data_IF_427154916016
#
_entry.id   IF_427154916016
#
_cell.length_a   1.000
_cell.length_b   1.000
_cell.length_c   1.000
_cell.angle_alpha   90.00
_cell.angle_beta   90.00
_cell.angle_gamma   90.00
#
_symmetry.space_group_name_H-M   'P 1'
#
loop_
_entity.id
_entity.type
_entity.pdbx_description
1 polymer ?
#
# COMPACT_ATOMS: atom_id res chain seq x y z
N UNK A 1 -36.09 -26.76 -8.23
CA UNK A 1 -35.80 -25.68 -7.76
C UNK A 1 -34.28 -25.70 -8.26
N UNK A 2 -33.61 -25.24 -8.94
CA UNK A 2 -32.38 -25.17 -9.42
C UNK A 2 -31.59 -24.02 -7.78
N UNK A 3 -30.56 -24.90 -7.62
CA UNK A 3 -30.07 -24.03 -6.61
C UNK A 3 -28.97 -22.63 -7.51
N UNK A 4 -29.24 -21.75 -6.88
CA UNK A 4 -28.69 -20.75 -7.39
C UNK A 4 -27.40 -20.87 -7.19
N UNK A 5 -26.48 -20.84 -7.90
CA UNK A 5 -24.91 -20.60 -7.69
C UNK A 5 -24.23 -19.58 -7.35
N UNK A 6 -24.68 -18.65 -6.13
CA UNK A 6 -23.81 -17.59 -5.98
C UNK A 6 -22.82 -17.45 -6.48
N UNK A 7 -21.81 -16.89 -7.39
CA UNK A 7 -20.60 -16.45 -7.65
C UNK A 7 -20.45 -15.95 -7.34
N UNK A 8 -19.74 -16.19 -5.61
CA UNK A 8 -19.09 -15.12 -5.05
C UNK A 8 -18.23 -14.63 -5.25
N UNK A 9 -17.94 -13.23 -5.83
CA UNK A 9 -17.60 -12.53 -6.27
C UNK A 9 -16.04 -12.56 -5.07
N UNK A 10 -14.90 -13.02 -5.86
CA UNK A 10 -13.38 -12.57 -5.01
C UNK A 10 -13.10 -11.67 -4.61
N UNK A 11 -12.39 -11.44 -3.67
CA UNK A 11 -11.63 -10.19 -3.28
C UNK A 11 -11.11 -9.05 -3.91
N UNK A 12 -10.73 -9.68 -5.25
CA UNK A 12 -9.90 -8.36 -6.26
C UNK A 12 -11.34 -8.00 -7.02
N UNK A 13 -11.87 -8.73 -7.21
CA UNK A 13 -13.70 -8.02 -8.04
C UNK A 13 -14.07 -7.50 -6.95
N UNK A 14 -14.57 -8.16 -5.87
CA UNK A 14 -15.03 -6.97 -4.87
C UNK A 14 -14.40 -5.62 -4.96
N UNK A 15 -12.60 -5.50 -4.90
CA UNK A 15 -12.16 -3.60 -4.84
C UNK A 15 -12.85 -2.89 -5.68
N UNK A 16 -12.71 -3.85 -7.01
CA UNK A 16 -12.93 -2.96 -8.38
C UNK A 16 -14.31 -2.52 -8.73
N UNK A 17 -15.18 -3.54 -7.79
CA UNK A 17 -16.76 -3.14 -7.97
C UNK A 17 -17.26 -1.99 -6.47
N UNK A 18 -16.18 -2.05 -5.77
CA UNK A 18 -16.29 -1.05 -4.72
C UNK A 18 -15.65 0.18 -5.50
N UNK A 19 -14.38 0.36 -6.19
CA UNK A 19 -14.47 1.33 -6.75
C UNK A 19 -15.17 2.41 -7.50
N UNK A 20 -15.91 1.41 -8.32
CA UNK A 20 -16.62 1.85 -9.32
C UNK A 20 -18.00 2.51 -8.92
N UNK A 21 -18.35 2.05 -7.63
CA UNK A 21 -19.45 2.12 -7.01
C UNK A 21 -19.01 3.12 -6.49
N UNK A 22 -17.89 3.69 -5.44
CA UNK A 22 -17.14 4.76 -5.10
C UNK A 22 -17.48 5.78 -5.94
N UNK A 23 -16.91 5.83 -7.30
CA UNK A 23 -16.97 6.90 -8.46
C UNK A 23 -18.04 7.05 -8.89
N UNK A 24 -19.16 6.30 -9.03
CA UNK A 24 -20.18 6.63 -9.30
C UNK A 24 -21.59 7.17 -8.04
N UNK A 25 -21.33 7.16 -6.73
CA UNK A 25 -21.62 8.04 -6.02
C UNK A 25 -20.52 9.28 -5.05
N UNK A 26 -19.82 9.19 -5.58
CA UNK A 26 -18.65 10.14 -5.12
C UNK A 26 -18.94 11.79 -5.16
N UNK A 27 -19.14 12.65 -3.99
CA UNK A 27 -19.20 14.33 -4.08
C UNK A 27 -18.39 15.43 -4.34
N UNK A 28 -17.00 14.85 -3.98
CA UNK A 28 -16.09 15.89 -3.81
C UNK A 28 -14.37 15.15 -4.40
N UNK A 29 -15.09 13.46 -5.06
CA UNK A 29 -13.71 13.05 -5.76
C UNK A 29 -14.34 13.10 -7.01
N UNK A 30 -13.51 13.46 -8.12
CA UNK A 30 -13.79 12.92 -9.76
C UNK A 30 -12.77 12.29 -10.55
N UNK A 31 -13.24 11.43 -11.32
CA UNK A 31 -12.17 10.78 -12.57
C UNK A 31 -12.72 11.23 -13.63
N UNK A 32 -12.03 12.84 -14.07
CA UNK A 32 -12.45 13.35 -15.77
C UNK A 32 -11.55 12.13 -16.52
N UNK A 33 -12.51 12.14 -17.53
CA UNK A 33 -12.29 11.35 -18.58
C UNK A 33 -11.14 11.64 -19.44
N UNK A 34 -11.12 12.81 -20.15
CA UNK A 34 -10.04 13.50 -20.68
C UNK A 34 -8.99 13.80 -20.10
N UNK A 35 -8.57 13.60 -18.81
CA UNK A 35 -7.68 14.08 -17.90
C UNK A 35 -7.06 12.74 -17.85
N UNK A 36 -7.76 11.27 -17.56
CA UNK A 36 -7.51 10.29 -17.42
C UNK A 36 -6.65 9.75 -19.09
N UNK A 37 -6.96 10.07 -19.89
CA UNK A 37 -6.93 9.79 -21.30
C UNK A 37 -5.44 10.62 -21.52
N UNK A 38 -5.11 11.98 -20.63
CA UNK A 38 -3.63 12.61 -21.27
C UNK A 38 -3.03 11.96 -20.33
N UNK A 39 -3.74 11.24 -18.88
CA UNK A 39 -2.55 10.78 -18.07
C UNK A 39 -1.95 9.25 -18.48
N UNK A 40 -2.68 8.38 -19.02
CA UNK A 40 -2.43 7.50 -19.96
C UNK A 40 -1.24 7.26 -20.55
N UNK A 41 -1.79 8.43 -21.92
CA UNK A 41 -0.75 8.75 -22.95
C UNK A 41 0.87 9.20 -22.22
N UNK A 42 0.74 9.81 -21.17
CA UNK A 42 1.99 10.70 -20.26
C UNK A 42 2.63 9.91 -19.81
N UNK A 43 1.82 8.63 -19.17
CA UNK A 43 2.63 7.66 -18.04
C UNK A 43 3.20 6.73 -18.82
N UNK A 44 2.15 6.22 -19.78
CA UNK A 44 2.70 5.54 -20.76
C UNK A 44 4.28 5.67 -21.95
N UNK A 45 4.08 6.99 -22.23
CA UNK A 45 5.35 7.56 -22.79
C UNK A 45 6.51 7.57 -21.60
N UNK A 46 6.17 7.60 -20.31
CA UNK A 46 7.24 7.78 -19.59
C UNK A 46 8.00 6.39 -19.27
N UNK A 47 7.06 5.64 -18.97
CA UNK A 47 7.18 4.44 -18.27
C UNK A 47 7.69 3.48 -19.78
N UNK A 48 7.39 3.65 -21.14
CA UNK A 48 8.30 2.84 -22.33
C UNK A 48 9.80 3.76 -22.17
N UNK A 49 9.82 4.95 -22.17
CA UNK A 49 11.26 5.94 -22.00
C UNK A 49 12.50 5.63 -20.83
N UNK A 50 11.55 4.78 -19.85
CA UNK A 50 13.08 4.56 -18.73
C UNK A 50 12.82 2.90 -18.72
N UNK A 51 12.16 1.70 -19.58
CA UNK A 51 11.82 0.53 -19.89
C UNK A 51 11.50 0.15 -18.41
N UNK A 52 10.90 0.53 -17.75
CA UNK A 52 10.01 0.24 -16.68
C UNK A 52 9.23 -0.77 -16.51
N UNK A 53 9.51 -1.74 -15.87
CA UNK A 53 8.89 -3.14 -15.40
C UNK A 53 9.30 -3.82 -13.79
N UNK A 54 8.95 -5.28 -13.99
CA UNK A 54 9.27 -5.60 -12.38
C UNK A 54 10.60 -5.48 -12.02
N UNK A 55 11.50 -5.65 -12.80
CA UNK A 55 13.15 -5.15 -12.33
C UNK A 55 13.28 -4.48 -11.84
N UNK A 56 12.75 -3.13 -11.82
CA UNK A 56 12.37 -1.74 -11.17
C UNK A 56 12.58 -2.22 -9.39
N UNK A 57 11.65 -3.01 -9.18
CA UNK A 57 11.27 -3.32 -7.80
C UNK A 57 12.51 -3.62 -6.80
N UNK A 58 13.04 -4.51 -7.68
CA UNK A 58 14.87 -4.96 -7.17
C UNK A 58 15.88 -4.59 -7.11
N UNK A 59 15.74 -3.53 -7.82
CA UNK A 59 16.71 -1.96 -7.91
C UNK A 59 17.09 -1.03 -6.51
N UNK A 60 16.13 -1.06 -5.99
CA UNK A 60 16.36 -0.84 -4.16
C UNK A 60 16.93 -1.60 -3.19
N UNK A 61 18.19 -1.11 -3.16
CA UNK A 61 19.22 -2.07 -2.06
C UNK A 61 18.52 -2.56 -0.67
N UNK A 62 17.57 -2.17 -0.77
CA UNK A 62 16.91 -2.54 0.76
C UNK A 62 15.75 -3.25 0.43
N UNK A 63 15.54 -3.94 -0.92
CA UNK A 63 14.89 -5.26 -1.03
C UNK A 63 15.57 -6.35 -1.12
N UNK A 64 15.37 -7.80 -0.74
CA UNK A 64 15.61 -9.03 -1.29
C UNK A 64 16.25 -9.41 -2.42
N UNK A 65 17.37 -9.66 -2.36
CA UNK A 65 18.14 -9.90 -3.85
C UNK A 65 17.64 -11.11 -4.44
N UNK A 66 17.39 -12.00 -3.46
CA UNK A 66 17.31 -13.35 -3.68
C UNK A 66 16.17 -13.98 -3.55
N UNK A 67 15.40 -14.34 -4.74
CA UNK A 67 14.01 -14.64 -4.64
C UNK A 67 13.64 -16.07 -4.37
N UNK A 68 13.80 -16.33 -3.10
CA UNK A 68 13.78 -17.37 -1.96
C UNK A 68 12.48 -17.32 -1.38
N UNK A 69 12.58 -18.29 -0.25
CA UNK A 69 11.69 -18.43 0.67
C UNK A 69 11.63 -17.51 1.71
N UNK A 70 12.74 -17.13 2.25
CA UNK A 70 13.21 -15.92 2.96
C UNK A 70 12.52 -14.43 2.58
N UNK A 71 12.69 -14.14 1.28
CA UNK A 71 12.41 -13.47 0.50
C UNK A 71 10.47 -12.81 0.86
N UNK A 72 10.12 -14.04 0.66
CA UNK A 72 8.64 -14.38 0.80
C UNK A 72 8.40 -13.92 2.42
N UNK A 73 9.05 -14.35 3.24
CA UNK A 73 8.80 -14.25 4.61
C UNK A 73 9.40 -12.47 5.34
N UNK A 74 10.16 -12.07 4.06
CA UNK A 74 10.52 -10.72 4.29
C UNK A 74 9.31 -9.73 3.80
N UNK A 75 8.89 -10.29 2.67
CA UNK A 75 7.88 -9.24 1.49
C UNK A 75 6.64 -9.51 2.49
N UNK A 76 6.14 -10.26 3.48
CA UNK A 76 5.01 -10.81 4.25
C UNK A 76 4.67 -9.83 5.16
N UNK A 77 6.24 -9.32 5.99
CA UNK A 77 6.42 -9.26 7.32
C UNK A 77 6.46 -7.19 6.84
N UNK A 78 6.94 -6.97 5.75
CA UNK A 78 7.40 -5.63 5.24
C UNK A 78 5.52 -5.18 5.14
N UNK A 79 4.76 -6.06 4.43
CA UNK A 79 3.68 -5.73 3.85
C UNK A 79 2.41 -5.52 4.52
N UNK A 80 2.87 -6.81 6.05
CA UNK A 80 1.99 -7.01 7.19
C UNK A 80 1.59 -5.74 7.52
N UNK A 81 3.09 -5.01 7.51
CA UNK A 81 3.44 -3.61 8.46
C UNK A 81 3.43 -1.79 7.62
N UNK A 82 2.69 -2.38 6.34
CA UNK A 82 3.43 -1.25 5.55
C UNK A 82 1.89 -0.35 5.56
N UNK A 83 2.23 0.64 6.48
CA UNK A 83 0.48 1.59 7.09
C UNK A 83 1.67 2.75 7.45
N UNK A 84 1.14 4.14 7.64
CA UNK A 84 1.45 5.34 7.89
C UNK A 84 2.65 5.70 7.95
N UNK A 85 3.68 6.47 7.22
CA UNK A 85 4.83 6.60 7.69
C UNK A 85 4.64 7.98 7.72
N UNK A 86 3.70 8.94 7.46
CA UNK A 86 3.73 10.48 7.14
C UNK A 86 3.93 10.42 8.71
N UNK A 87 4.38 11.80 9.02
CA UNK A 87 4.94 12.60 10.58
C UNK A 87 4.17 14.11 10.54
N UNK A 88 4.05 14.43 11.71
CA UNK A 88 3.61 16.01 12.23
C UNK A 88 5.15 16.79 12.30
N UNK A 89 6.27 15.92 12.81
CA UNK A 89 7.52 16.30 13.29
C UNK A 89 8.07 17.34 12.19
N UNK A 90 9.23 18.22 12.31
CA UNK A 90 9.88 18.92 11.63
C UNK A 90 11.07 17.90 11.15
N UNK A 91 11.33 17.99 9.65
CA UNK A 91 11.98 17.06 9.77
C UNK A 91 13.51 16.36 10.10
N UNK A 92 13.90 17.15 10.35
CA UNK A 92 15.47 16.71 11.62
C UNK A 92 15.10 15.88 12.60
N UNK A 93 12.97 15.89 13.08
CA UNK A 93 12.81 15.07 13.67
C UNK A 93 12.10 13.66 13.55
N UNK A 94 11.59 14.06 12.30
CA UNK A 94 10.79 12.48 11.71
C UNK A 94 11.64 11.43 11.99
N UNK A 95 10.89 10.26 12.04
CA UNK A 95 11.37 9.31 12.23
C UNK A 95 12.36 8.47 10.75
N UNK A 96 13.57 8.41 11.46
CA UNK A 96 14.56 7.93 10.35
C UNK A 96 15.44 6.54 10.64
N UNK A 97 15.91 6.07 9.91
CA UNK A 97 16.78 4.78 10.49
C UNK A 97 17.82 4.81 9.29
N UNK A 98 19.13 5.04 10.23
CA UNK A 98 20.24 4.98 9.20
C UNK A 98 20.92 3.79 9.34
N UNK A 99 21.08 2.76 8.16
CA UNK A 99 21.76 2.16 7.56
C UNK A 99 22.71 1.96 6.74
N UNK A 100 23.82 1.14 6.57
CA UNK A 100 25.10 1.50 6.12
C UNK A 100 25.51 3.00 5.49
N UNK A 101 25.53 3.41 6.53
CA UNK A 101 25.90 4.79 6.05
C UNK A 101 24.83 5.67 5.57
N UNK A 102 23.56 5.48 4.94
CA UNK A 102 22.28 5.79 4.19
C UNK A 102 21.45 5.95 5.44
N UNK A 103 21.06 7.29 5.20
CA UNK A 103 19.79 7.79 6.33
C UNK A 103 18.38 7.81 5.19
N UNK A 104 17.44 6.60 5.83
CA UNK A 104 16.08 6.43 4.93
C UNK A 104 15.14 6.86 6.02
N UNK A 105 14.06 7.52 4.86
CA UNK A 105 12.55 8.43 5.77
C UNK A 105 11.47 7.57 4.78
N UNK A 106 10.37 7.69 5.30
CA UNK A 106 9.18 7.08 5.19
C UNK A 106 9.03 5.22 5.07
N UNK A 107 8.44 5.01 3.97
CA UNK A 107 7.98 3.61 3.62
C UNK A 107 9.94 2.84 3.81
N UNK A 108 10.70 3.54 3.24
CA UNK A 108 12.29 2.54 3.47
C UNK A 108 13.22 2.84 4.49
N UNK A 109 12.28 3.57 5.69
CA UNK A 109 12.69 2.94 7.61
C UNK A 109 11.99 1.54 7.82
N UNK A 110 10.59 1.43 7.43
CA UNK A 110 10.37 0.20 7.84
C UNK A 110 11.66 -1.04 7.23
N UNK A 111 11.70 -1.05 5.94
CA UNK A 111 12.59 -2.06 5.23
C UNK A 111 14.20 -1.95 6.36
N UNK A 112 14.35 -0.87 5.97
CA UNK A 112 16.06 -0.44 7.17
C UNK A 112 15.96 -0.87 8.45
N UNK A 113 15.09 -0.78 8.73
CA UNK A 113 14.67 -1.40 10.59
C UNK A 113 14.83 -2.92 10.19
N UNK A 114 13.56 -3.62 9.38
CA UNK A 114 13.65 -4.88 9.46
C UNK A 114 15.75 -5.55 8.85
N UNK A 115 16.00 -4.61 8.15
CA UNK A 115 16.72 -5.51 7.52
C UNK A 115 18.18 -5.42 8.66
N UNK A 116 18.42 -3.94 9.33
CA UNK A 116 19.24 -4.24 10.54
C UNK A 116 19.15 -5.02 11.90
N UNK A 117 17.65 -5.36 11.94
CA UNK A 117 17.35 -6.24 13.21
C UNK A 117 18.28 -7.68 12.62
N UNK A 118 17.80 -8.05 11.18
CA UNK A 118 18.49 -9.27 10.63
C UNK A 118 20.54 -9.28 10.61
N UNK A 119 20.41 -8.25 10.12
CA UNK A 119 22.11 -7.99 10.43
C UNK A 119 22.48 -7.78 12.13
N UNK A 120 21.75 -7.84 12.66
CA UNK A 120 22.22 -7.57 14.29
C UNK A 120 21.46 -9.34 14.63
N UNK A 121 21.08 -10.14 13.80
CA UNK A 121 21.21 -11.76 14.40
C UNK A 121 20.24 -11.67 15.38
N UNK A 122 18.80 -10.54 14.94
CA UNK A 122 17.36 -11.04 15.23
C UNK A 122 16.54 -11.40 14.49
N UNK A 123 15.59 -12.74 14.50
CA UNK A 123 15.16 -13.45 13.74
C UNK A 123 13.96 -12.92 13.51
N UNK A 124 13.51 -11.59 13.20
CA UNK A 124 12.49 -10.67 13.04
C UNK A 124 11.59 -10.98 11.57
N UNK A 125 12.26 -11.59 10.66
CA UNK A 125 11.22 -12.77 9.99
C UNK A 125 10.45 -14.09 10.28
N UNK A 126 11.14 -14.49 11.12
CA UNK A 126 10.26 -15.79 11.86
C UNK A 126 9.53 -15.20 12.83
N UNK A 127 8.21 -16.09 12.43
CA UNK A 127 6.84 -15.92 12.73
C UNK A 127 7.14 -16.41 14.48
N UNK A 128 7.58 -17.30 14.70
CA UNK A 128 7.78 -17.73 15.84
C UNK A 128 8.61 -16.53 17.22
N UNK A 129 9.30 -16.07 16.31
CA UNK A 129 9.81 -14.67 17.10
C UNK A 129 9.10 -13.99 17.56
N UNK A 130 8.52 -13.22 16.27
CA UNK A 130 7.57 -11.75 16.73
C UNK A 130 6.10 -12.06 17.07
N UNK A 131 5.85 -13.47 17.27
CA UNK A 131 4.25 -14.06 17.83
C UNK A 131 4.64 -13.94 19.69
N UNK A 132 6.00 -13.84 20.11
CA UNK A 132 5.93 -14.05 21.62
C UNK A 132 7.16 -13.20 21.78
N UNK A 133 8.23 -12.58 21.24
CA UNK A 133 8.67 -11.44 21.65
C UNK A 133 8.37 -10.18 22.06
N UNK A 134 8.95 -9.76 23.39
CA UNK A 134 8.41 -8.33 24.05
C UNK A 134 8.07 -7.49 23.36
N UNK A 135 7.14 -6.03 24.00
CA UNK A 135 6.98 -4.85 23.41
C UNK A 135 8.47 -4.41 23.95
N UNK A 136 9.19 -4.47 24.16
CA UNK A 136 10.45 -3.42 24.32
C UNK A 136 11.30 -3.73 23.09
N UNK A 137 11.64 -5.39 22.67
CA UNK A 137 12.56 -6.14 22.29
C UNK A 137 11.90 -5.93 20.41
N UNK A 138 10.17 -5.52 20.01
CA UNK A 138 9.67 -5.23 19.13
C UNK A 138 10.04 -3.51 18.61
N UNK A 139 9.95 -3.17 20.10
CA UNK A 139 10.25 -1.32 20.03
C UNK A 139 11.73 -1.47 19.67
N UNK A 140 12.98 -1.82 20.21
CA UNK A 140 14.08 -2.58 19.73
C UNK A 140 14.44 -2.39 17.97
N UNK A 141 13.89 -3.33 17.37
CA UNK A 141 13.62 -3.76 16.20
C UNK A 141 13.63 -1.95 15.53
N UNK A 142 12.37 -1.68 15.83
CA UNK A 142 12.24 -0.42 14.92
C UNK A 142 12.81 1.04 15.85
N UNK A 143 13.35 0.72 16.45
CA UNK A 143 14.02 2.50 17.22
C UNK A 143 14.56 2.96 15.95
N UNK A 144 14.30 4.31 15.75
CA UNK A 144 14.61 5.28 14.84
C UNK A 144 16.44 5.60 15.28
N UNK A 145 16.71 6.30 14.36
CA UNK A 145 18.23 7.49 15.27
C UNK A 145 17.64 8.37 15.91
N UNK A 146 19.06 8.22 16.77
CA UNK A 146 18.71 9.30 17.97
C UNK A 146 18.22 10.86 17.60
N UNK A 147 17.41 11.15 18.29
CA UNK A 147 16.63 12.04 18.17
C UNK A 147 15.12 12.50 17.32
N UNK A 148 15.62 11.50 16.85
CA UNK A 148 14.16 11.20 16.05
C UNK A 148 12.63 11.05 16.77
N UNK A 149 11.24 11.03 16.74
CA UNK A 149 10.72 10.58 16.52
C UNK A 149 10.68 8.64 16.79
N UNK A 150 9.66 7.97 17.70
CA UNK A 150 9.55 6.93 17.70
C UNK A 150 8.98 6.81 16.33
N UNK A 151 9.06 4.93 15.74
CA UNK A 151 8.25 4.90 14.67
C UNK A 151 7.02 4.92 14.75
N UNK A 152 5.94 5.54 13.41
CA UNK A 152 4.70 6.03 13.55
C UNK A 152 3.75 5.00 13.85
N UNK A 153 2.65 4.82 14.77
CA UNK A 153 1.68 3.78 14.82
C UNK A 153 2.67 2.57 15.21
N UNK A 154 3.74 2.61 16.29
CA UNK A 154 4.65 1.41 16.75
C UNK A 154 3.48 0.29 17.54
N UNK A 155 2.76 1.03 18.38
CA UNK A 155 2.06 0.12 19.54
C UNK A 155 0.63 -0.93 18.10
N UNK A 156 0.29 -0.48 17.27
CA UNK A 156 -0.29 -0.58 16.10
C UNK A 156 0.05 -2.33 15.18
N UNK A 157 1.24 -1.50 14.78
CA UNK A 157 2.71 -2.56 14.46
C UNK A 157 2.96 -3.70 15.26
N UNK A 158 3.20 -3.55 16.54
CA UNK A 158 3.19 -4.46 17.51
C UNK A 158 2.33 -5.44 17.61
N UNK A 159 0.40 -4.73 17.60
CA UNK A 159 -0.23 -5.99 17.70
C UNK A 159 -0.56 -6.57 16.34
N UNK A 160 -0.05 -5.92 15.13
CA UNK A 160 -0.30 -6.68 14.05
C UNK A 160 0.46 -8.15 13.88
N UNK A 161 2.03 -7.75 14.21
CA UNK A 161 2.73 -8.63 14.43
C UNK A 161 2.44 -9.81 15.53
N UNK A 162 1.21 -9.16 16.59
CA UNK A 162 0.98 -10.32 17.34
C UNK A 162 -0.05 -11.57 16.85
N UNK A 163 -0.91 -10.58 15.88
CA UNK A 163 -2.04 -11.12 15.22
C UNK A 163 -1.42 -12.41 14.36
N UNK A 164 -0.65 -11.54 13.41
CA UNK A 164 -0.25 -12.59 12.62
C UNK A 164 0.69 -13.58 12.27
N UNK A 165 1.85 -13.47 13.57
CA UNK A 165 2.70 -14.11 14.52
C UNK A 165 1.80 -15.21 14.46
N UNK A 166 0.85 -14.85 15.85
CA UNK A 166 0.29 -16.39 16.29
C UNK A 166 -0.79 -16.85 14.91
N UNK A 167 -1.06 -16.53 14.12
CA UNK A 167 -2.28 -17.15 13.19
C UNK A 167 -1.24 -17.80 12.50
N UNK A 168 0.18 -17.49 11.93
CA UNK A 168 1.28 -18.46 10.98
C UNK A 168 1.67 -19.38 12.26
N UNK A 169 1.81 -19.51 12.94
CA UNK A 169 2.56 -20.28 14.18
C UNK A 169 1.25 -21.55 14.32
N UNK A 170 0.23 -21.19 14.75
CA UNK A 170 -1.03 -21.88 14.83
C UNK A 170 -1.53 -22.72 13.65
N UNK A 171 -1.64 -22.12 12.67
CA UNK A 171 -2.10 -22.72 11.40
C UNK A 171 -1.24 -23.06 10.20
N UNK A 172 -0.17 -22.09 10.26
CA UNK A 172 0.69 -22.58 8.61
C UNK A 172 2.32 -22.53 9.42
N UNK A 173 2.32 -23.45 10.62
CA UNK A 173 3.71 -24.00 11.35
C UNK A 173 4.65 -22.35 11.06
N UNK A 174 4.17 -21.38 11.66
CA UNK A 174 5.49 -20.61 11.61
C UNK A 174 5.67 -19.55 10.25
N UNK A 175 5.10 -20.35 9.02
CA UNK A 175 5.45 -19.99 7.52
C UNK A 175 4.30 -19.28 6.68
N UNK A 176 4.58 -18.12 6.45
CA UNK A 176 3.91 -17.48 5.42
C UNK A 176 3.89 -18.07 3.82
N UNK A 177 4.90 -18.24 3.48
CA UNK A 177 5.31 -19.37 2.40
C UNK A 177 4.03 -20.73 2.84
N UNK A 178 3.82 -21.07 3.43
CA UNK A 178 2.85 -22.47 3.95
C UNK A 178 1.56 -21.88 3.71
N UNK A 179 1.01 -20.66 3.58
CA UNK A 179 -0.10 -19.82 3.23
C UNK A 179 -0.05 -19.79 2.04
N UNK A 180 0.86 -19.40 1.40
CA UNK A 180 1.42 -18.85 0.02
C UNK A 180 0.93 -20.02 -1.04
N UNK A 181 1.50 -21.50 -0.62
CA UNK A 181 1.52 -22.31 -0.93
C UNK A 181 0.18 -22.82 -1.74
N UNK A 182 -1.20 -22.14 -0.25
CA UNK A 182 -2.73 -22.75 -0.43
C UNK A 182 -3.11 -22.21 -1.75
N UNK A 183 -2.94 -21.07 -1.85
CA UNK A 183 -3.37 -20.15 -2.91
C UNK A 183 -3.61 -21.01 -4.43
N UNK A 184 -3.19 -22.08 -4.45
CA UNK A 184 -2.82 -22.48 -5.93
C UNK A 184 -1.85 -21.91 -6.79
N UNK A 185 -1.49 -20.67 -6.46
CA UNK A 185 -0.94 -19.39 -7.39
C UNK A 185 -2.06 -18.40 -8.17
N UNK A 186 -2.95 -18.99 -7.48
CA UNK A 186 -4.40 -17.81 -7.74
C UNK A 186 -3.42 -16.28 -6.96
N UNK A 187 -3.80 -15.11 -7.83
CA UNK A 187 -3.60 -13.90 -7.15
C UNK A 187 -4.75 -13.60 -6.83
N UNK A 188 -5.79 -13.26 -7.02
CA UNK A 188 -7.30 -13.39 -6.17
C UNK A 188 -7.56 -14.19 -5.01
N UNK A 189 -6.86 -15.35 -5.10
CA UNK A 189 -6.74 -16.48 -4.18
C UNK A 189 -6.15 -16.22 -3.18
N UNK A 190 -4.52 -15.84 -3.11
CA UNK A 190 -4.16 -14.99 -2.16
C UNK A 190 -4.15 -13.94 -1.45
N UNK A 191 -5.06 -13.02 -2.15
CA UNK A 191 -5.99 -11.95 -1.65
C UNK A 191 -7.28 -12.23 -0.81
N UNK A 192 -7.71 -13.18 -0.92
CA UNK A 192 -8.85 -13.78 -0.40
C UNK A 192 -8.50 -14.52 0.80
N UNK A 193 -7.20 -15.34 0.97
CA UNK A 193 -6.80 -16.31 2.07
C UNK A 193 -6.03 -14.91 3.01
N UNK A 194 -5.39 -14.09 2.45
CA UNK A 194 -4.88 -13.05 3.21
C UNK A 194 -6.14 -12.27 4.20
N UNK A 195 -6.92 -11.82 3.50
CA UNK A 195 -7.97 -11.33 4.39
C UNK A 195 -8.67 -12.00 5.16
N UNK A 196 -9.05 -13.16 4.88
CA UNK A 196 -9.67 -14.02 5.36
C UNK A 196 -8.47 -14.69 6.85
N UNK A 197 -7.84 -14.85 6.58
CA UNK A 197 -7.22 -15.35 7.85
C UNK A 197 -6.54 -13.83 9.11
N UNK A 198 -6.00 -13.01 8.17
CA UNK A 198 -5.87 -12.17 8.87
C UNK A 198 -6.90 -10.83 9.27
N UNK A 199 -6.94 -10.48 10.12
CA UNK A 199 -7.99 -9.56 10.21
C UNK A 199 -7.53 -8.20 9.82
N UNK A 200 -6.32 -7.81 10.47
CA UNK A 200 -5.29 -6.91 10.01
C UNK A 200 -5.25 -6.22 8.65
N UNK A 201 -5.41 -7.44 7.66
CA UNK A 201 -5.49 -7.19 6.14
C UNK A 201 -6.58 -6.91 5.83
N UNK A 202 -8.09 -6.99 6.51
CA UNK A 202 -9.34 -6.49 6.02
C UNK A 202 -9.68 -5.11 5.58
N UNK A 203 -9.31 -4.19 5.14
CA UNK A 203 -9.54 -3.07 4.05
C UNK A 203 -10.71 -2.65 4.04
N UNK A 204 -11.92 -2.85 4.57
CA UNK A 204 -13.59 -3.16 4.24
C UNK A 204 -13.92 -1.70 5.32
N UNK A 205 -14.70 -1.05 4.55
CA UNK A 205 -15.34 0.80 4.77
C UNK A 205 -17.06 0.44 4.90
N UNK A 206 -17.92 1.04 4.68
CA UNK A 206 -19.15 1.43 4.69
C UNK A 206 -18.86 2.67 4.02
N UNK A 207 -19.42 2.69 2.60
CA UNK A 207 -19.70 3.88 2.13
C UNK A 207 -21.23 4.13 1.42
N UNK A 208 -22.13 5.21 1.80
CA UNK A 208 -23.19 5.36 1.11
C UNK A 208 -24.51 3.84 1.43
N UNK A 209 -23.88 3.28 2.72
CA UNK A 209 -25.01 2.48 3.08
C UNK A 209 -24.46 1.34 2.71
N UNK A 210 -23.51 0.78 1.59
CA UNK A 210 -22.87 -0.35 1.48
C UNK A 210 -21.66 -0.67 1.67
N UNK A 211 -21.22 -1.76 1.67
CA UNK A 211 -19.79 -2.06 2.79
C UNK A 211 -19.13 -2.16 0.93
N UNK A 212 -17.78 -1.41 1.20
CA UNK A 212 -17.06 -1.19 0.21
C UNK A 212 -15.55 -1.86 0.88
N UNK A 213 -14.37 -2.28 0.03
CA UNK A 213 -13.28 -3.25 0.09
C UNK A 213 -12.15 -2.45 -0.89
N UNK A 214 -11.05 -2.45 0.00
CA UNK A 214 -10.12 -1.92 -0.91
C UNK A 214 -8.95 -2.62 -0.84
N UNK A 215 -8.92 -3.57 0.26
CA UNK A 215 -7.78 -4.27 0.52
C UNK A 215 -6.01 -4.13 0.11
N UNK A 216 -5.83 -3.15 0.55
CA UNK A 216 -4.76 -2.11 -0.08
C UNK A 216 -3.36 -3.06 0.13
N UNK A 217 -3.29 -3.35 1.62
CA UNK A 217 -2.01 -4.63 2.05
C UNK A 217 -2.34 -5.43 1.56
N UNK A 218 -3.08 -6.17 1.34
CA UNK A 218 -3.60 -7.88 0.46
C UNK A 218 -3.03 -7.86 -0.81
N UNK A 219 -2.99 -6.53 -1.29
CA UNK A 219 -3.13 -6.37 -2.90
C UNK A 219 -1.50 -6.09 -3.44
N UNK A 220 -0.52 -5.29 -2.74
CA UNK A 220 0.44 -5.01 -2.51
C UNK A 220 1.46 -6.06 -2.38
N UNK A 221 1.10 -7.05 -1.06
CA UNK A 221 1.80 -8.16 -0.81
C UNK A 221 2.14 -9.02 -2.05
N UNK A 222 0.66 -9.73 -2.98
CA UNK A 222 0.68 -10.19 -3.88
C UNK A 222 1.34 -9.78 -5.02
N UNK A 223 1.20 -7.98 -5.69
CA UNK A 223 2.19 -7.64 -6.11
C UNK A 223 4.03 -7.77 -5.54
N UNK A 224 4.18 -7.71 -4.68
CA UNK A 224 5.88 -7.33 -4.34
C UNK A 224 6.42 -9.13 -4.42
N UNK A 225 5.47 -9.51 -4.04
CA UNK A 225 5.62 -11.41 -4.71
C UNK A 225 6.20 -11.24 -5.62
N UNK A 226 5.33 -11.29 -6.63
CA UNK A 226 5.06 -11.14 -8.30
C UNK A 226 6.15 -10.52 -8.90
N UNK A 227 6.80 -9.59 -8.36
CA UNK A 227 7.92 -8.56 -8.69
C UNK A 227 8.85 -8.85 -8.10
N UNK A 228 8.76 -9.40 -7.11
CA UNK A 228 10.42 -10.18 -6.58
C UNK A 228 10.80 -11.37 -7.11
N UNK A 229 10.56 -12.04 -7.53
CA UNK A 229 10.19 -13.39 -8.51
C UNK A 229 10.12 -13.29 -9.52
N UNK A 230 10.01 -11.92 -10.57
CA UNK A 230 9.96 -11.67 -11.55
C UNK A 230 8.77 -12.60 -12.56
N UNK A 231 7.56 -12.58 -11.76
CA UNK A 231 6.24 -13.56 -12.28
C UNK A 231 6.58 -15.20 -12.51
N UNK A 232 7.94 -15.24 -11.86
CA UNK A 232 8.47 -16.60 -11.94
C UNK A 232 8.18 -18.03 -10.90
N UNK A 233 8.15 -18.79 -10.36
CA UNK A 233 8.27 -19.88 -9.13
C UNK A 233 7.32 -19.45 -7.59
N UNK A 234 7.51 -18.84 -7.24
CA UNK A 234 6.98 -18.60 -5.67
C UNK A 234 5.77 -17.02 -6.11
N UNK A 235 6.03 -16.29 -7.72
CA UNK A 235 5.56 -15.43 -7.92
C UNK A 235 4.93 -15.51 -9.41
N UNK A 236 4.88 -16.87 -9.24
CA UNK A 236 4.15 -16.90 -10.79
C UNK A 236 2.27 -16.91 -10.28
N UNK A 237 1.53 -15.57 -10.94
CA UNK A 237 -0.10 -15.89 -10.30
C UNK A 237 -0.51 -15.93 -11.23
N UNK A 238 -1.62 -16.61 -11.61
CA UNK A 238 -2.94 -16.54 -12.27
C UNK A 238 -3.74 -15.45 -12.24
N UNK A 239 -4.25 -14.52 -13.09
CA UNK A 239 -5.15 -13.80 -12.93
C UNK A 239 -3.99 -12.74 -11.95
N UNK A 240 -3.09 -12.26 -12.86
CA UNK A 240 -2.14 -11.03 -11.99
C UNK A 240 -2.73 -9.57 -12.45
N UNK A 241 -3.03 -9.44 -13.32
CA UNK A 241 -3.56 -8.62 -13.96
C UNK A 241 -5.09 -8.09 -13.73
N UNK A 242 -5.42 -8.94 -13.27
CA UNK A 242 -6.41 -8.51 -11.92
C UNK A 242 -7.02 -7.61 -10.62
N UNK A 243 -5.51 -7.64 -10.22
CA UNK A 243 -5.02 -6.81 -8.84
C UNK A 243 -5.42 -5.68 -9.23
N UNK A 244 -5.57 -4.57 -8.41
CA UNK A 244 -5.93 -2.92 -8.96
C UNK A 244 -5.29 -2.39 -7.87
N UNK A 245 -4.48 -0.97 -8.18
CA UNK A 245 -3.74 -0.04 -7.42
C UNK A 245 -3.92 -0.16 -5.93
N UNK A 246 -2.96 0.19 -5.48
CA UNK A 246 -3.16 -0.16 -4.07
C UNK A 246 -3.16 1.02 -3.42
N UNK A 247 -4.06 1.62 -2.76
CA UNK A 247 -5.42 2.98 -2.34
C UNK A 247 -4.73 3.62 -1.00
N UNK A 248 -3.38 4.47 -1.14
CA UNK A 248 -2.42 4.69 -0.58
C UNK A 248 -2.86 6.27 -0.44
N UNK A 249 -1.69 7.02 0.48
CA UNK A 249 -2.14 8.20 0.46
C UNK A 249 -1.00 9.18 -0.48
N UNK A 250 -0.09 8.81 -1.37
CA UNK A 250 0.96 9.70 -2.27
C UNK A 250 0.66 9.13 -3.93
N UNK A 251 -0.31 7.86 -4.24
CA UNK A 251 -0.49 8.07 -5.58
C UNK A 251 -1.73 8.66 -5.83
N UNK A 252 -2.95 9.05 -4.95
CA UNK A 252 -3.67 9.94 -5.33
C UNK A 252 -3.21 11.29 -5.79
N UNK A 253 -1.92 11.75 -4.60
CA UNK A 253 -1.32 13.16 -5.27
C UNK A 253 -0.63 13.07 -6.45
N UNK A 254 -0.15 12.20 -7.16
CA UNK A 254 0.18 11.89 -8.47
C UNK A 254 -0.77 11.95 -9.24
N UNK A 255 -1.96 11.34 -9.45
CA UNK A 255 -3.24 11.44 -9.95
C UNK A 255 -3.69 12.57 -10.50
N UNK A 256 -3.84 13.55 -9.38
CA UNK A 256 -4.29 14.87 -9.50
C UNK A 256 -3.39 15.72 -10.22
N UNK A 257 -1.70 15.63 -10.23
CA UNK A 257 -1.07 16.21 -10.89
C UNK A 257 -1.31 15.70 -12.50
N UNK A 258 -1.49 14.40 -12.77
CA UNK A 258 -1.35 14.51 -14.18
C UNK A 258 -2.84 14.44 -14.47
N UNK A 259 -3.68 14.98 -13.54
CA UNK A 259 -4.90 15.45 -14.19
C UNK A 259 -5.92 14.10 -13.97
N UNK A 260 -5.98 13.01 -14.00
CA UNK A 260 -6.84 11.52 -13.85
C UNK A 260 -7.91 11.77 -12.45
N UNK A 261 -7.16 12.32 -11.70
CA UNK A 261 -7.78 12.99 -10.13
C UNK A 261 -7.95 14.40 -9.69
N UNK A 262 -9.71 14.60 -9.30
CA UNK A 262 -9.75 15.92 -9.15
C UNK A 262 -10.53 15.85 -7.72
N UNK A 263 -10.49 17.19 -6.94
CA UNK A 263 -10.79 17.18 -5.69
C UNK A 263 -12.01 18.34 -5.70
N UNK A 264 -13.06 18.22 -5.33
CA UNK A 264 -14.01 19.71 -5.07
C UNK A 264 -13.07 20.75 -4.41
N UNK A 265 -13.24 21.93 -4.70
CA UNK A 265 -12.61 23.42 -3.83
C UNK A 265 -12.90 22.62 -1.77
N UNK A 266 -14.03 22.14 -1.84
CA UNK A 266 -13.86 22.27 -0.53
C UNK A 266 -13.44 21.58 0.28
N UNK A 267 -12.91 19.80 -0.69
CA UNK A 267 -12.36 19.08 -0.04
C UNK A 267 -10.65 19.43 -0.20
N UNK A 268 -10.06 20.10 -1.24
CA UNK A 268 -9.46 20.83 -1.77
C UNK A 268 -8.45 21.59 -0.69
N UNK A 269 -9.47 22.36 -0.14
CA UNK A 269 -9.14 23.71 1.04
C UNK A 269 -8.70 22.94 2.16
N UNK A 270 -9.81 22.28 2.56
CA UNK A 270 -10.15 20.78 4.17
C UNK A 270 -8.88 20.72 3.96
N UNK A 271 -8.09 19.76 2.95
CA UNK A 271 -6.98 19.09 2.93
C UNK A 271 -5.31 19.96 2.84
N UNK A 272 -5.75 20.93 2.56
CA UNK A 272 -4.56 22.26 2.58
C UNK A 272 -4.50 22.69 3.85
N UNK A 273 -5.52 23.20 4.78
CA UNK A 273 -5.84 23.69 6.00
C UNK A 273 -5.43 22.21 6.98
N UNK A 274 -5.81 20.88 7.10
CA UNK A 274 -5.18 19.85 7.62
C UNK A 274 -3.95 19.82 7.72
N UNK A 275 -3.09 19.88 6.24
CA UNK A 275 -1.16 19.77 6.24
C UNK A 275 -1.05 20.73 6.92
N UNK A 276 -1.36 22.27 6.95
CA UNK A 276 -0.89 23.56 7.51
C UNK A 276 -1.11 23.44 8.65
N UNK A 277 -2.14 23.18 9.30
CA UNK A 277 -2.41 22.90 11.39
C UNK A 277 -1.29 21.85 11.84
N UNK A 278 -1.63 20.77 11.05
CA UNK A 278 -0.42 19.63 11.80
C UNK A 278 0.68 20.21 11.45
N UNK A 279 1.47 20.70 10.78
CA UNK A 279 2.50 21.27 10.67
C UNK A 279 2.97 22.78 11.83
N UNK A 280 1.76 22.98 12.15
CA UNK A 280 2.12 24.08 13.36
C UNK A 280 1.74 23.78 14.68
N UNK A 281 0.21 22.73 14.45
CA UNK A 281 -0.09 22.34 15.74
C UNK A 281 0.32 21.12 16.15
N UNK A 282 0.67 19.97 15.55
CA UNK A 282 1.01 18.58 16.21
C UNK A 282 -0.66 18.17 15.85
N UNK A 283 0.42 16.36 15.63
CA UNK A 283 -1.49 15.55 15.62
C UNK A 283 -2.22 15.95 16.79
N UNK A 284 -2.32 16.14 17.83
CA UNK A 284 -2.86 16.25 18.83
C UNK A 284 -4.35 17.49 18.70
N UNK A 285 -3.44 18.46 18.01
CA UNK A 285 -4.44 19.32 18.08
C UNK A 285 -4.51 20.09 16.70
N UNK A 286 -5.21 19.12 15.46
CA UNK A 286 -5.13 19.49 14.01
C UNK A 286 -6.62 18.96 13.80
N UNK A 287 -7.22 20.01 13.60
CA UNK A 287 -8.62 19.87 14.07
C UNK A 287 -8.84 18.96 12.18
N UNK A 288 -7.91 18.88 11.12
CA UNK A 288 -8.28 18.65 9.89
C UNK A 288 -7.86 16.88 9.30
N UNK A 289 -7.51 15.96 10.25
CA UNK A 289 -7.31 14.92 10.27
C UNK A 289 -8.58 14.02 9.64
N UNK A 290 -8.49 13.41 8.51
CA UNK A 290 -9.58 12.74 7.90
C UNK A 290 -9.98 10.88 8.77
N UNK A 291 -10.68 10.74 9.57
CA UNK A 291 -10.49 9.99 10.00
C UNK A 291 -10.56 8.40 9.03
N UNK A 292 -9.90 7.37 9.50
CA UNK A 292 -9.93 5.66 8.77
C UNK A 292 -12.03 5.71 8.44
N UNK A 293 -11.80 5.50 7.39
CA UNK A 293 -13.80 5.06 6.45
C UNK A 293 -14.39 6.58 6.60
N UNK A 294 -13.95 7.98 6.52
CA UNK A 294 -14.28 9.16 6.81
C UNK A 294 -14.66 8.94 4.97
N UNK A 295 -16.34 9.57 4.87
CA UNK A 295 -16.50 9.89 3.26
C UNK A 295 -14.98 9.97 2.72
N UNK A 296 -14.75 11.01 2.61
CA UNK A 296 -13.93 11.87 1.68
C UNK A 296 -12.42 11.13 1.47
N UNK A 297 -12.34 10.03 2.99
CA UNK A 297 -11.00 9.40 2.62
C UNK A 297 -11.43 8.32 1.73
N UNK A 298 -12.45 7.67 1.66
CA UNK A 298 -12.94 6.43 1.22
C UNK A 298 -13.09 7.21 -0.68
N UNK A 299 -13.62 7.94 -0.58
CA UNK A 299 -13.98 8.65 -1.75
C UNK A 299 -12.50 9.28 -2.16
N UNK A 300 -11.58 9.46 -1.91
CA UNK A 300 -9.82 9.49 -2.27
C UNK A 300 -9.52 8.03 -2.82
N UNK A 301 -9.56 7.32 -1.76
CA UNK A 301 -9.22 5.66 -2.03
C UNK A 301 -9.95 5.40 -3.59
N UNK A 302 -10.82 5.15 -3.33
CA UNK A 302 -11.72 4.19 -4.40
C UNK A 302 -11.74 4.88 -5.55
N UNK A 303 -11.82 6.56 -5.46
CA UNK A 303 -11.83 7.10 -7.28
C UNK A 303 -10.24 6.73 -7.72
N UNK A 304 -9.02 6.59 -6.45
CA UNK A 304 -7.84 6.50 -7.28
C UNK A 304 -7.85 4.81 -7.84
N UNK A 305 -8.45 4.40 -7.05
CA UNK A 305 -8.18 2.66 -7.61
C UNK A 305 -9.31 3.18 -9.22
N UNK A 306 -10.39 3.45 -9.12
CA UNK A 306 -11.13 3.09 -10.58
C UNK A 306 -10.03 4.34 -11.72
N UNK A 307 -9.40 5.51 -11.01
CA UNK A 307 -8.78 6.08 -12.42
C UNK A 307 -7.33 5.51 -12.64
N UNK A 308 -6.94 4.80 -12.00
CA UNK A 308 -5.96 3.60 -12.47
C UNK A 308 -6.31 2.77 -13.57
N UNK A 309 -7.25 1.74 -13.07
CA UNK A 309 -8.17 0.83 -13.54
C UNK A 309 -8.63 1.79 -15.53
N UNK A 310 -8.76 2.76 -14.95
CA UNK A 310 -9.42 3.54 -16.67
C UNK A 310 -8.11 3.59 -17.72
N UNK A 311 -6.93 4.75 -16.70
CA UNK A 311 -5.49 4.63 -17.58
C UNK A 311 -5.59 3.28 -17.98
N UNK A 312 -5.47 2.27 -17.41
CA UNK A 312 -5.01 0.98 -17.74
C UNK A 312 -5.80 0.65 -19.34
N UNK A 313 -7.25 1.13 -19.13
CA UNK A 313 -8.31 0.80 -20.25
C UNK A 313 -7.70 1.40 -21.19
N UNK A 314 -6.96 2.93 -21.25
CA UNK A 314 -6.45 3.84 -21.90
C UNK A 314 -5.44 3.54 -22.80
N UNK A 315 -4.52 2.35 -22.31
CA UNK A 315 -2.95 1.87 -22.51
C UNK A 315 -3.75 0.93 -23.21
N UNK A 316 -4.44 -0.26 -23.18
CA UNK A 316 -4.84 -1.64 -23.88
C UNK A 316 -5.61 -0.69 -25.26
N UNK A 317 -6.30 0.44 -24.83
CA UNK A 317 -6.82 0.46 -26.22
C UNK A 317 -5.90 1.21 -27.59
N UNK A 318 -4.90 1.75 -26.88
CA UNK A 318 -3.80 2.39 -27.32
C UNK A 318 -2.63 1.07 -28.21
N UNK A 319 -3.02 -0.42 -27.28
CA UNK A 319 -2.54 -1.26 -28.09
C UNK A 319 -1.16 -1.97 -27.01
N UNK A 320 -1.05 -0.85 -25.60
CA UNK A 320 -0.28 -1.48 -25.09
C UNK A 320 -0.93 -2.11 -23.62
N UNK A 321 -0.13 -3.50 -23.60
CA UNK A 321 -0.97 -3.73 -22.19
C UNK A 321 0.15 -4.10 -20.72
N UNK A 322 -0.50 -2.80 -20.04
CA UNK A 322 0.28 -2.68 -18.74
C UNK A 322 -0.90 -3.06 -17.49
N UNK A 323 -0.22 -3.51 -16.47
CA UNK A 323 -1.59 -4.07 -15.91
C UNK A 323 -1.40 -2.97 -14.70
N UNK A 324 -2.02 -2.96 -13.30
CA UNK A 324 -2.24 -1.52 -12.46
C UNK A 324 -1.37 -2.12 -11.46
N UNK A 325 -0.73 -2.94 -11.40
CA UNK A 325 0.38 -2.73 -10.54
C UNK A 325 1.65 -1.58 -11.00
N UNK A 326 2.18 -2.45 -12.22
CA UNK A 326 3.15 -1.59 -13.00
C UNK A 326 2.84 0.06 -12.82
N UNK A 327 1.40 0.29 -13.03
CA UNK A 327 0.79 1.80 -12.90
C UNK A 327 1.40 2.46 -11.69
N UNK A 328 0.67 1.88 -10.73
CA UNK A 328 1.14 2.00 -9.23
C UNK A 328 2.13 2.44 -8.88
N UNK A 329 2.93 1.62 -9.29
CA UNK A 329 4.62 0.99 -8.99
C UNK A 329 5.35 2.61 -9.56
N UNK A 330 5.13 2.82 -10.81
CA UNK A 330 5.60 3.79 -11.20
C UNK A 330 5.06 5.22 -10.83
N UNK A 331 3.52 5.20 -10.66
CA UNK A 331 3.18 6.51 -9.98
C UNK A 331 3.78 6.85 -7.78
N UNK A 332 4.16 5.47 -7.78
CA UNK A 332 4.54 5.87 -6.25
C UNK A 332 6.31 6.04 -6.68
N UNK A 333 6.88 5.63 -7.38
CA UNK A 333 8.03 6.55 -7.62
C UNK A 333 8.30 7.51 -7.90
N UNK A 334 7.52 7.99 -9.03
CA UNK A 334 7.37 9.31 -9.57
C UNK A 334 7.05 10.29 -7.97
N UNK A 335 6.00 9.36 -7.74
CA UNK A 335 5.30 11.03 -6.52
C UNK A 335 7.06 11.11 -5.50
N UNK A 336 7.24 10.07 -5.23
CA UNK A 336 8.92 10.48 -4.28
C UNK A 336 9.92 11.49 -5.20
N UNK A 337 10.31 11.08 -6.63
CA UNK A 337 11.17 11.72 -7.23
C UNK A 337 10.72 12.75 -7.77
N UNK A 338 9.49 13.14 -7.63
CA UNK A 338 8.95 14.46 -8.46
C UNK A 338 8.17 15.18 -7.25
N UNK A 339 8.56 15.35 -5.69
CA UNK A 339 7.62 15.57 -4.82
C UNK A 339 7.53 17.19 -4.70
N UNK A 340 8.79 17.93 -5.46
CA UNK A 340 8.67 19.72 -5.27
C UNK A 340 7.87 19.87 -6.27
N UNK A 341 7.22 19.41 -7.42
CA UNK A 341 6.40 19.63 -8.38
C UNK A 341 5.32 19.46 -8.04
N UNK A 342 4.81 18.79 -6.90
CA UNK A 342 3.47 18.21 -6.20
C UNK A 342 2.90 18.50 -5.18
N UNK A 343 4.17 19.57 -4.21
CA UNK A 343 4.18 20.28 -3.10
C UNK A 343 3.06 21.15 -2.72
N UNK A 344 2.09 21.86 -4.22
CA UNK A 344 0.80 22.34 -3.81
C UNK A 344 0.06 21.66 -3.73
N UNK A 345 -0.53 20.15 -4.08
CA UNK A 345 -1.43 19.34 -3.94
C UNK A 345 -1.71 18.82 -2.80
N UNK A 346 -2.48 18.59 -2.02
CA UNK A 346 -2.52 18.13 -0.85
C UNK A 346 -2.80 16.84 -0.74
N UNK A 347 -2.40 16.10 0.13
CA UNK A 347 -2.47 14.63 0.30
C UNK A 347 -3.38 14.41 1.82
N UNK A 348 -3.99 13.71 1.69
CA UNK A 348 -5.05 12.98 3.16
C UNK A 348 -3.95 12.33 3.69
N UNK A 349 -4.39 13.00 5.17
CA UNK A 349 -3.60 12.46 6.52
C UNK A 349 -4.74 11.87 7.21
N UNK A 350 -4.10 10.22 7.15
CA UNK A 350 -4.80 9.86 8.29
C UNK A 350 -4.15 8.66 8.29
N UNK A 351 -4.34 8.29 10.01
CA UNK A 351 -3.89 7.37 10.85
C UNK A 351 -4.51 5.78 10.61
N UNK A 352 -4.35 5.02 10.11
CA UNK A 352 -4.61 3.71 9.58
C UNK A 352 -3.98 2.67 9.54
N UNK A 353 -4.01 1.80 9.96
CA UNK A 353 -3.22 0.33 9.80
C UNK A 353 -3.51 -0.25 8.24
N UNK A 354 -4.51 0.43 7.24
CA UNK A 354 -5.20 -0.29 6.45
C UNK A 354 -3.37 0.42 5.24
N UNK A 355 -3.08 1.77 5.20
CA UNK A 355 -2.33 2.17 4.07
C UNK A 355 -1.28 3.15 4.77
#
# INVERSE_FOLDING_TARGET
MPIAIRHFENAVSRVLSSAHFINTHSQDVFVPQDGVKKAASQILRRMQSLGYSTADWKKHTLTPSIADTHAVEWIFLVDALNFSFWSDQPPSRQYSVTLDGKTYRGYWTLCAAVNRALAEGIPITDARYYAVASDEELARVFRGDEGTEPMPMLRERIMVLREVGGVLVEKHGGRFANLLARCGGSASGLVDLVAAEFACFRDEHEFQGRPVAMFKRAQILVADIWACFEGKGLGRFEGIDSVTMFADYRVPQALCHFGALEYSPRLWEHLRESEKSLKQLGEAKSPGLLPSGHPWEVEIRGNSIWAVECIKRCMEEEGTHVNAILIDFYLWDYSKEHSEEMKEIPIHLTRSINY
#
